data_IF_708898703353
#
_entry.id   IF_708898703353
#
_cell.length_a   1.000
_cell.length_b   1.000
_cell.length_c   1.000
_cell.angle_alpha   90.00
_cell.angle_beta   90.00
_cell.angle_gamma   90.00
#
_symmetry.space_group_name_H-M   'P 1'
#
loop_
_entity.id
_entity.type
_entity.pdbx_description
1 polymer ?
#
# COMPACT_ATOMS: atom_id res chain seq x y z
N UNK A 1 61.14 -32.57 -20.78
CA UNK A 1 62.17 -32.97 -19.68
C UNK A 1 61.38 -31.76 -18.70
N UNK A 2 60.46 -32.29 -17.24
CA UNK A 2 60.13 -33.75 -16.75
C UNK A 2 58.97 -33.06 -16.38
N UNK A 3 57.47 -34.37 -16.94
CA UNK A 3 56.88 -33.99 -15.89
C UNK A 3 56.43 -33.88 -14.24
N UNK A 4 55.29 -33.75 -13.52
CA UNK A 4 54.67 -34.08 -12.41
C UNK A 4 53.57 -33.04 -12.32
N UNK A 5 52.30 -33.86 -12.75
CA UNK A 5 51.30 -35.02 -12.20
C UNK A 5 50.74 -34.70 -11.39
N UNK A 6 49.67 -34.31 -10.79
CA UNK A 6 48.18 -34.94 -10.19
C UNK A 6 47.20 -34.71 -10.74
N UNK A 7 46.36 -35.57 -10.85
CA UNK A 7 45.07 -35.99 -11.58
C UNK A 7 44.19 -37.00 -10.36
N UNK A 8 43.48 -36.27 -9.86
CA UNK A 8 42.74 -37.03 -8.94
C UNK A 8 41.08 -36.96 -9.45
N UNK A 9 40.31 -37.44 -9.98
CA UNK A 9 38.94 -38.16 -10.09
C UNK A 9 37.58 -37.35 -9.88
N UNK A 10 37.09 -37.28 -10.84
CA UNK A 10 35.57 -36.80 -10.59
C UNK A 10 34.90 -37.68 -9.77
N UNK A 11 33.71 -37.24 -9.29
CA UNK A 11 32.62 -38.25 -8.62
C UNK A 11 31.15 -36.93 -9.95
N UNK A 12 30.37 -37.80 -9.99
CA UNK A 12 29.11 -38.05 -11.18
C UNK A 12 28.38 -37.05 -10.54
N UNK A 13 28.52 -36.22 -11.82
CA UNK A 13 27.05 -35.47 -12.05
C UNK A 13 25.53 -35.94 -12.12
N UNK A 14 25.17 -35.80 -10.85
CA UNK A 14 23.63 -36.33 -10.60
C UNK A 14 22.81 -35.07 -10.69
N UNK A 15 22.05 -35.19 -12.12
CA UNK A 15 20.92 -33.96 -12.03
C UNK A 15 19.75 -34.37 -10.93
N UNK A 16 19.98 -33.55 -10.10
CA UNK A 16 18.82 -32.65 -9.43
C UNK A 16 17.56 -32.51 -10.31
N UNK A 17 16.80 -33.64 -10.47
CA UNK A 17 15.43 -33.58 -10.60
C UNK A 17 14.74 -32.14 -10.02
N UNK A 18 14.89 -31.07 -11.05
CA UNK A 18 14.02 -29.81 -11.18
C UNK A 18 12.49 -30.64 -10.43
N UNK A 19 11.90 -30.83 -9.47
CA UNK A 19 10.66 -31.06 -8.86
C UNK A 19 10.21 -29.52 -9.97
N UNK A 20 9.16 -30.21 -11.15
CA UNK A 20 8.77 -29.35 -11.69
C UNK A 20 7.39 -28.90 -11.06
N UNK A 21 7.22 -27.43 -10.40
CA UNK A 21 6.56 -26.92 -9.51
C UNK A 21 5.38 -26.93 -11.04
N UNK A 22 4.08 -26.72 -11.24
CA UNK A 22 3.12 -26.99 -11.95
C UNK A 22 3.05 -25.75 -12.52
N UNK A 23 2.90 -24.16 -13.56
CA UNK A 23 3.24 -23.04 -13.75
C UNK A 23 1.58 -22.67 -12.74
N UNK A 24 1.75 -22.22 -11.94
CA UNK A 24 1.05 -21.14 -11.39
C UNK A 24 0.21 -20.94 -12.32
N UNK A 25 -0.84 -21.18 -12.65
CA UNK A 25 -2.72 -21.40 -13.73
C UNK A 25 -2.75 -19.87 -13.27
N UNK A 26 -1.93 -18.85 -14.30
CA UNK A 26 -2.40 -17.68 -14.09
C UNK A 26 -4.46 -17.54 -15.23
N UNK A 27 -5.50 -17.77 -13.91
CA UNK A 27 -6.02 -17.77 -14.50
C UNK A 27 -6.23 -15.63 -15.07
N UNK A 28 -6.46 -15.37 -16.58
CA UNK A 28 -6.77 -14.45 -16.74
C UNK A 28 -8.22 -14.67 -17.05
N UNK A 29 -8.79 -14.33 -15.48
CA UNK A 29 -10.15 -13.93 -15.89
C UNK A 29 -10.19 -12.37 -16.56
N UNK A 30 -10.09 -12.58 -17.77
CA UNK A 30 -10.62 -11.77 -18.56
C UNK A 30 -12.00 -11.02 -18.15
N UNK A 31 -12.40 -9.99 -17.21
CA UNK A 31 -13.18 -9.71 -16.36
C UNK A 31 -14.29 -9.69 -16.98
N UNK A 32 -15.05 -10.03 -17.17
CA UNK A 32 -16.20 -9.96 -17.47
C UNK A 32 -17.02 -8.57 -18.12
N UNK A 33 -16.49 -7.61 -17.12
CA UNK A 33 -16.81 -6.40 -16.91
C UNK A 33 -17.01 -5.37 -18.58
N UNK A 34 -15.99 -6.24 -19.23
CA UNK A 34 -15.54 -5.37 -20.59
C UNK A 34 -16.86 -5.66 -21.78
N UNK A 35 -17.43 -6.68 -21.54
CA UNK A 35 -18.54 -7.09 -22.67
C UNK A 35 -19.90 -7.08 -22.71
N UNK A 36 -20.10 -6.64 -20.89
CA UNK A 36 -21.02 -5.49 -21.21
C UNK A 36 -21.50 -4.27 -21.13
N UNK A 37 -20.44 -3.70 -21.63
CA UNK A 37 -20.13 -2.03 -21.98
C UNK A 37 -20.98 -1.79 -23.42
N UNK A 38 -20.56 -3.02 -24.36
CA UNK A 38 -20.61 -3.23 -25.44
C UNK A 38 -22.49 -3.18 -25.86
N UNK A 39 -22.85 -3.93 -24.93
CA UNK A 39 -24.54 -3.84 -24.98
C UNK A 39 -25.29 -2.60 -24.74
N UNK A 40 -24.99 -1.70 -23.68
CA UNK A 40 -25.67 -0.53 -23.36
C UNK A 40 -25.87 0.80 -24.46
N UNK A 41 -25.14 0.90 -24.98
CA UNK A 41 -25.16 1.71 -26.35
C UNK A 41 -25.87 1.30 -27.71
N UNK A 42 -26.08 0.05 -28.17
CA UNK A 42 -26.95 -0.30 -29.12
C UNK A 42 -28.46 -0.49 -28.17
N UNK A 43 -28.38 -0.70 -27.24
CA UNK A 43 -30.14 -0.43 -27.12
C UNK A 43 -30.26 0.72 -26.85
N UNK A 44 -29.86 1.91 -26.80
CA UNK A 44 -30.24 3.41 -26.83
C UNK A 44 -30.60 3.49 -28.29
N UNK A 45 -30.00 3.31 -29.13
CA UNK A 45 -30.25 3.34 -30.56
C UNK A 45 -31.64 2.60 -30.98
N UNK A 46 -32.04 1.90 -30.79
CA UNK A 46 -33.00 1.07 -31.45
C UNK A 46 -34.53 1.31 -30.77
N UNK A 47 -34.37 1.93 -29.56
CA UNK A 47 -35.49 3.00 -29.03
C UNK A 47 -35.94 4.15 -30.00
N UNK A 48 -35.29 4.64 -30.62
CA UNK A 48 -35.77 5.73 -31.11
C UNK A 48 -36.62 5.79 -32.75
N UNK A 49 -36.53 4.11 -32.99
CA UNK A 49 -36.85 3.96 -34.62
C UNK A 49 -38.47 3.90 -34.54
N UNK A 50 -39.45 2.86 -33.22
CA UNK A 50 -39.95 2.34 -33.40
C UNK A 50 -41.30 2.77 -33.20
N UNK A 51 -41.35 4.27 -33.18
CA UNK A 51 -42.64 5.28 -32.45
C UNK A 51 -43.25 5.39 -33.59
N UNK A 52 -43.71 4.67 -34.98
CA UNK A 52 -44.32 5.08 -36.40
C UNK A 52 -45.00 4.03 -36.94
N UNK A 53 -46.23 3.25 -36.01
CA UNK A 53 -47.29 3.24 -36.76
C UNK A 53 -48.82 2.51 -36.13
N UNK A 54 -49.51 3.02 -36.18
CA UNK A 54 -50.87 2.78 -35.54
C UNK A 54 -51.62 2.18 -36.21
N UNK A 55 -51.69 0.81 -35.90
CA UNK A 55 -52.98 -0.59 -36.37
C UNK A 55 -54.67 0.37 -35.59
N UNK A 56 -55.31 0.47 -36.46
CA UNK A 56 -56.69 0.19 -35.53
C UNK A 56 -57.21 -0.80 -35.18
N UNK A 57 -56.94 -0.76 -33.68
CA UNK A 57 -57.17 -2.18 -32.52
C UNK A 57 -59.23 -1.49 -32.39
N UNK A 58 -59.62 -2.81 -32.38
CA UNK A 58 -61.34 -2.90 -31.83
C UNK A 58 -61.67 -2.40 -30.43
N UNK A 59 -62.69 -1.28 -30.21
CA UNK A 59 -62.74 -0.85 -29.05
C UNK A 59 -63.16 -1.18 -27.46
N UNK A 60 -63.05 -2.41 -27.41
CA UNK A 60 -63.40 -3.21 -26.07
C UNK A 60 -62.04 -3.66 -25.50
N UNK A 61 -61.12 -3.22 -25.92
CA UNK A 61 -59.20 -3.55 -25.53
C UNK A 61 -58.98 -2.27 -24.25
N UNK A 62 -60.34 -1.42 -24.10
CA UNK A 62 -58.71 -0.12 -23.61
C UNK A 62 -59.11 -0.33 -22.51
N UNK A 63 -60.45 -0.92 -21.45
CA UNK A 63 -60.40 -1.24 -20.36
C UNK A 63 -59.25 -2.12 -19.50
N UNK A 64 -58.47 -2.99 -20.27
CA UNK A 64 -57.86 -4.03 -19.68
C UNK A 64 -56.44 -2.99 -20.39
N UNK A 65 -56.39 -2.14 -21.09
CA UNK A 65 -55.16 -1.37 -21.49
C UNK A 65 -54.70 -1.30 -19.95
N UNK A 66 -55.65 0.55 -20.13
CA UNK A 66 -55.38 1.06 -18.83
C UNK A 66 -55.47 0.57 -17.20
N UNK A 67 -55.71 -0.66 -17.21
CA UNK A 67 -55.27 -1.32 -15.87
C UNK A 67 -53.83 -1.97 -15.78
N UNK A 68 -53.49 -2.52 -16.94
CA UNK A 68 -52.10 -2.84 -17.21
C UNK A 68 -51.00 -1.76 -17.44
N UNK A 69 -51.43 -0.73 -18.30
CA UNK A 69 -50.61 0.55 -18.05
C UNK A 69 -50.41 1.29 -16.37
N UNK A 70 -51.46 0.80 -15.80
CA UNK A 70 -51.32 1.90 -14.19
C UNK A 70 -50.33 0.62 -13.58
N UNK A 71 -50.58 -0.28 -13.41
CA UNK A 71 -49.79 -1.54 -12.70
C UNK A 71 -48.10 -1.65 -12.95
N UNK A 72 -47.90 -1.22 -14.61
CA UNK A 72 -46.59 -1.17 -14.97
C UNK A 72 -45.68 0.26 -14.12
N UNK A 73 -46.65 1.22 -14.61
CA UNK A 73 -46.04 2.66 -13.92
C UNK A 73 -45.75 2.19 -12.83
N UNK A 74 -46.69 1.79 -11.64
CA UNK A 74 -46.61 1.85 -10.20
C UNK A 74 -45.34 0.39 -9.82
N UNK A 75 -45.00 -0.14 -10.82
CA UNK A 75 -43.91 -0.90 -10.56
C UNK A 75 -42.27 -0.38 -10.92
N UNK A 76 -42.27 0.51 -12.04
CA UNK A 76 -41.61 1.15 -12.01
C UNK A 76 -41.17 2.50 -11.15
N UNK A 77 -42.21 3.29 -10.33
CA UNK A 77 -42.17 4.33 -9.51
C UNK A 77 -41.39 3.08 -8.59
N UNK A 78 -41.58 2.34 -8.02
CA UNK A 78 -41.17 1.07 -6.89
C UNK A 78 -40.19 0.75 -7.47
N UNK A 79 -39.21 0.75 -8.45
CA UNK A 79 -38.07 0.27 -8.69
C UNK A 79 -37.20 1.23 -8.92
N UNK A 80 -37.87 2.59 -9.38
CA UNK A 80 -36.97 3.61 -9.49
C UNK A 80 -36.95 4.20 -7.68
N UNK A 81 -37.50 4.18 -6.95
CA UNK A 81 -37.42 4.35 -5.58
C UNK A 81 -36.58 3.62 -4.49
N UNK A 82 -36.32 2.48 -5.05
CA UNK A 82 -35.52 1.39 -4.50
C UNK A 82 -33.96 1.57 -5.19
N UNK A 83 -34.08 2.15 -6.73
CA UNK A 83 -32.77 2.75 -7.00
C UNK A 83 -32.18 3.75 -6.48
N UNK A 84 -33.05 5.07 -5.74
CA UNK A 84 -32.69 6.20 -5.71
C UNK A 84 -32.15 5.78 -3.86
N UNK A 85 -32.45 4.93 -3.28
CA UNK A 85 -32.36 4.35 -2.23
C UNK A 85 -31.17 3.83 -2.01
N UNK A 86 -30.79 2.84 -2.74
CA UNK A 86 -29.45 2.11 -3.10
C UNK A 86 -28.46 3.33 -3.28
N UNK A 87 -28.63 4.11 -4.51
CA UNK A 87 -27.83 4.71 -5.12
C UNK A 87 -27.45 5.91 -3.58
N UNK A 88 -28.18 6.22 -2.26
CA UNK A 88 -28.18 7.01 -1.81
C UNK A 88 -27.22 6.27 -0.65
N UNK A 89 -27.41 5.22 -0.25
CA UNK A 89 -26.91 4.34 0.75
C UNK A 89 -24.88 3.85 0.16
N UNK A 90 -24.75 3.91 -1.23
CA UNK A 90 -23.90 3.60 -1.72
C UNK A 90 -22.99 5.19 -1.98
N UNK A 91 -23.22 6.09 -1.82
CA UNK A 91 -22.85 7.18 -1.85
C UNK A 91 -22.08 7.41 -0.46
N UNK A 92 -23.49 7.44 0.61
CA UNK A 92 -23.00 7.11 1.87
C UNK A 92 -21.51 6.50 2.81
N UNK A 93 -21.68 5.19 2.37
CA UNK A 93 -20.60 4.15 2.07
C UNK A 93 -19.01 4.80 1.34
N UNK A 94 -18.98 5.23 0.36
CA UNK A 94 -18.13 5.62 -0.77
C UNK A 94 -17.43 6.96 0.04
N UNK A 95 -18.28 7.90 0.87
CA UNK A 95 -17.95 9.00 1.68
C UNK A 95 -17.19 8.56 2.84
N UNK A 96 -17.47 7.74 3.24
CA UNK A 96 -16.95 6.99 4.65
C UNK A 96 -15.57 6.56 4.18
N UNK A 97 -15.48 5.20 3.25
CA UNK A 97 -14.48 4.92 2.46
C UNK A 97 -13.35 5.86 1.75
N UNK A 98 -13.52 6.77 1.43
CA UNK A 98 -12.73 7.69 1.48
C UNK A 98 -12.00 8.75 2.39
N UNK A 99 -12.86 8.81 3.20
CA UNK A 99 -12.51 9.45 4.18
C UNK A 99 -11.12 8.77 4.84
N UNK A 100 -11.68 7.14 5.00
CA UNK A 100 -11.34 6.50 5.97
C UNK A 100 -9.73 6.13 5.07
N UNK A 101 -9.88 6.18 3.97
CA UNK A 101 -8.44 6.29 2.84
C UNK A 101 -7.68 7.22 3.06
N UNK A 102 -8.21 8.57 3.12
CA UNK A 102 -7.19 9.87 3.50
C UNK A 102 -6.69 9.58 4.86
N UNK A 103 -7.59 9.15 5.85
CA UNK A 103 -7.57 9.05 6.90
C UNK A 103 -5.72 8.34 7.09
N UNK A 104 -5.66 7.04 6.80
CA UNK A 104 -4.59 6.28 6.66
C UNK A 104 -3.44 6.46 5.84
N UNK A 105 -3.19 8.16 5.13
CA UNK A 105 -2.17 8.45 4.71
C UNK A 105 -0.91 8.37 5.37
N UNK A 106 0.22 7.72 4.63
CA UNK A 106 1.56 7.82 5.08
C UNK A 106 1.57 6.22 6.24
N UNK A 107 0.37 6.11 6.15
CA UNK A 107 0.38 4.88 7.66
C UNK A 107 1.27 3.25 6.76
N UNK A 108 0.46 3.37 5.67
CA UNK A 108 0.15 1.43 4.97
C UNK A 108 1.80 0.93 5.00
N UNK A 109 1.47 -0.16 5.53
CA UNK A 109 2.77 -1.32 4.99
C UNK A 109 2.63 -2.07 3.84
N UNK A 110 1.27 -2.47 3.52
CA UNK A 110 1.38 -3.28 1.93
C UNK A 110 0.31 -2.05 0.99
N UNK A 111 1.24 -1.77 0.36
CA UNK A 111 0.51 -1.12 -1.19
C UNK A 111 -0.42 -1.90 -1.93
N UNK A 112 -0.78 -2.73 -2.22
CA UNK A 112 -1.84 -4.17 -2.57
C UNK A 112 -3.28 -3.82 -1.84
N UNK A 113 -3.34 -3.25 -0.28
CA UNK A 113 -4.59 -3.51 0.30
C UNK A 113 -4.90 -1.83 -0.52
N UNK A 114 -3.97 -1.32 0.04
CA UNK A 114 -4.71 0.36 -0.71
C UNK A 114 -4.70 0.52 -2.28
N UNK A 115 -4.22 -0.06 -3.05
CA UNK A 115 -4.51 0.17 -4.34
C UNK A 115 -6.08 -0.73 -4.24
N UNK A 116 -6.08 -1.86 -4.04
CA UNK A 116 -7.41 -2.38 -3.96
C UNK A 116 -8.56 -1.96 -3.74
N UNK A 117 -8.48 -1.16 -2.28
CA UNK A 117 -9.08 0.18 -1.81
C UNK A 117 -9.99 0.94 -2.80
N UNK A 118 -9.00 1.60 -3.22
CA UNK A 118 -8.59 2.47 -4.06
C UNK A 118 -9.54 2.06 -5.26
N UNK A 119 -9.04 1.06 -6.09
CA UNK A 119 -9.86 0.88 -7.02
C UNK A 119 -10.97 0.32 -7.26
N UNK A 120 -11.57 -0.27 -5.88
CA UNK A 120 -13.03 -0.58 -5.38
C UNK A 120 -13.72 0.88 -5.07
N UNK A 121 -13.54 1.70 -4.54
CA UNK A 121 -13.93 3.25 -4.46
C UNK A 121 -14.23 3.75 -5.62
N UNK A 122 -13.30 3.56 -6.78
CA UNK A 122 -13.97 4.36 -7.94
C UNK A 122 -14.58 3.60 -8.98
N UNK A 123 -14.81 1.83 -8.57
CA UNK A 123 -15.78 1.38 -9.49
C UNK A 123 -17.28 1.75 -8.97
N UNK A 124 -17.48 1.35 -7.36
CA UNK A 124 -18.43 1.91 -6.71
C UNK A 124 -18.55 3.49 -7.28
N UNK A 125 -18.33 3.87 -7.66
CA UNK A 125 -18.26 5.46 -7.93
C UNK A 125 -18.99 5.48 -9.23
N UNK A 126 -18.33 4.74 -10.22
CA UNK A 126 -18.73 4.60 -11.55
C UNK A 126 -20.26 3.61 -11.73
N UNK A 127 -20.16 2.86 -10.96
CA UNK A 127 -21.42 1.87 -10.56
C UNK A 127 -22.78 3.18 -10.47
N UNK A 128 -22.59 4.36 -9.21
CA UNK A 128 -23.36 4.87 -8.77
C UNK A 128 -23.92 6.35 -10.38
N UNK A 129 -22.53 6.21 -11.01
CA UNK A 129 -22.91 7.12 -11.83
C UNK A 129 -23.88 6.59 -13.10
N UNK A 130 -23.69 5.56 -13.78
CA UNK A 130 -24.50 4.58 -13.82
C UNK A 130 -26.05 4.27 -13.87
N UNK A 131 -26.21 3.97 -12.57
CA UNK A 131 -27.55 3.82 -11.58
C UNK A 131 -27.79 5.43 -11.94
N UNK A 132 -27.20 7.00 -11.86
CA UNK A 132 -27.97 7.90 -11.41
C UNK A 132 -28.24 8.16 -13.24
N UNK A 133 -27.89 7.71 -14.19
CA UNK A 133 -27.73 8.15 -15.38
C UNK A 133 -29.01 7.67 -16.02
N UNK A 134 -29.62 6.35 -15.33
CA UNK A 134 -31.16 5.85 -15.65
C UNK A 134 -32.14 6.26 -14.67
N UNK A 135 -31.72 7.31 -13.67
CA UNK A 135 -33.00 7.61 -12.89
C UNK A 135 -33.18 9.31 -13.81
N UNK A 136 -32.44 9.92 -15.16
CA UNK A 136 -32.53 10.92 -15.44
C UNK A 136 -33.71 11.09 -16.63
N UNK A 137 -34.47 9.86 -17.18
CA UNK A 137 -35.66 9.68 -17.61
C UNK A 137 -36.36 10.74 -17.72
N UNK A 138 -36.92 11.69 -18.41
CA UNK A 138 -37.93 12.22 -18.46
C UNK A 138 -39.17 11.55 -18.03
N UNK A 139 -39.97 12.47 -17.23
CA UNK A 139 -41.33 11.95 -17.27
C UNK A 139 -42.34 11.55 -17.97
N UNK A 140 -42.13 12.40 -19.42
CA UNK A 140 -43.47 12.47 -20.43
C UNK A 140 -42.54 10.65 -20.98
N UNK A 141 -41.28 10.36 -21.01
CA UNK A 141 -41.12 8.49 -21.77
C UNK A 141 -41.77 7.92 -21.12
N UNK A 142 -41.80 7.69 -19.25
CA UNK A 142 -42.70 6.90 -18.27
C UNK A 142 -43.70 7.29 -18.91
N UNK A 143 -44.58 7.85 -18.88
CA UNK A 143 -46.10 8.09 -19.22
C UNK A 143 -46.35 7.12 -20.85
N UNK A 144 -45.71 7.37 -22.02
CA UNK A 144 -45.64 6.82 -22.99
C UNK A 144 -45.80 5.41 -23.08
N UNK A 145 -45.71 4.42 -22.08
CA UNK A 145 -44.96 3.33 -21.77
C UNK A 145 -43.86 2.51 -21.87
N UNK A 146 -43.11 2.29 -20.57
CA UNK A 146 -41.91 1.59 -19.77
C UNK A 146 -42.12 0.56 -20.98
N UNK A 147 -41.42 0.41 -21.76
CA UNK A 147 -41.20 -0.97 -22.22
C UNK A 147 -40.62 -2.18 -21.13
N UNK A 148 -41.11 -3.19 -21.12
CA UNK A 148 -40.14 -4.33 -20.70
C UNK A 148 -38.67 -4.22 -20.20
N UNK A 149 -38.09 -3.71 -20.97
CA UNK A 149 -36.46 -3.48 -21.60
C UNK A 149 -36.41 -2.56 -20.48
N UNK A 150 -36.94 -1.71 -20.36
CA UNK A 150 -36.28 -0.54 -19.73
C UNK A 150 -36.73 -0.85 -17.77
N UNK A 151 -37.25 -2.08 -17.82
CA UNK A 151 -37.71 -2.24 -16.26
C UNK A 151 -36.43 -3.12 -16.25
N UNK A 152 -35.83 -3.85 -17.24
CA UNK A 152 -34.62 -4.85 -16.59
C UNK A 152 -33.09 -4.11 -16.97
N UNK A 153 -32.97 -2.86 -17.42
CA UNK A 153 -32.36 -1.75 -17.12
C UNK A 153 -32.33 -1.40 -15.67
N UNK A 154 -33.33 -1.34 -15.18
CA UNK A 154 -33.54 -1.05 -13.71
C UNK A 154 -32.98 -2.00 -12.69
N UNK A 155 -33.27 -3.39 -12.93
CA UNK A 155 -33.11 -4.47 -11.83
C UNK A 155 -31.66 -4.63 -12.33
N UNK A 156 -31.24 -4.41 -13.35
CA UNK A 156 -30.14 -4.77 -13.72
C UNK A 156 -28.55 -3.67 -13.03
N UNK A 157 -29.14 -2.19 -12.93
CA UNK A 157 -28.24 -2.05 -12.22
C UNK A 157 -28.62 -1.41 -10.93
N UNK A 158 -29.65 -2.18 -10.38
CA UNK A 158 -29.98 -2.70 -8.67
C UNK A 158 -28.92 -3.49 -8.52
N UNK A 159 -28.80 -4.42 -9.18
CA UNK A 159 -27.54 -5.49 -9.09
C UNK A 159 -26.40 -5.15 -9.18
N UNK A 160 -26.08 -4.27 -9.78
CA UNK A 160 -25.00 -3.62 -9.81
C UNK A 160 -24.49 -2.64 -9.01
N UNK A 161 -25.76 -2.17 -8.29
CA UNK A 161 -25.02 -1.53 -7.12
C UNK A 161 -24.80 -1.94 -5.67
N UNK A 162 -25.75 -3.15 -5.74
CA UNK A 162 -25.78 -4.29 -4.69
C UNK A 162 -24.66 -4.94 -4.44
N UNK A 163 -23.87 -5.25 -6.17
CA UNK A 163 -22.35 -6.25 -6.02
C UNK A 163 -21.34 -4.97 -5.71
N UNK A 164 -21.23 -3.78 -6.09
CA UNK A 164 -20.63 -2.76 -5.97
C UNK A 164 -20.36 -2.76 -4.20
N UNK A 165 -21.66 -2.37 -3.86
CA UNK A 165 -21.51 -2.49 -2.12
C UNK A 165 -21.10 -3.16 -1.32
N UNK A 166 -21.23 -5.10 -2.18
CA UNK A 166 -20.96 -5.98 -1.57
C UNK A 166 -19.33 -5.64 -1.03
N UNK A 167 -18.64 -5.78 -2.50
CA UNK A 167 -17.19 -5.69 -3.05
C UNK A 167 -16.46 -4.24 -2.44
N UNK A 168 -17.11 -3.39 -2.32
CA UNK A 168 -16.63 -2.25 -1.37
C UNK A 168 -16.43 -2.28 0.07
N UNK A 169 -17.63 -2.67 0.51
CA UNK A 169 -17.82 -3.20 1.66
C UNK A 169 -16.52 -4.65 2.00
N UNK A 170 -15.96 -5.48 1.62
CA UNK A 170 -15.14 -6.09 1.73
C UNK A 170 -13.74 -5.63 1.55
N UNK A 171 -13.56 -4.71 1.03
CA UNK A 171 -12.35 -3.67 0.59
C UNK A 171 -11.99 -3.35 1.85
N UNK A 172 -13.05 -2.32 2.25
CA UNK A 172 -13.00 -1.84 3.29
C UNK A 172 -12.98 -2.49 4.53
N UNK A 173 -13.22 -3.90 4.61
CA UNK A 173 -13.05 -4.92 5.74
C UNK A 173 -11.38 -5.23 6.18
N UNK A 174 -11.21 -5.69 4.75
CA UNK A 174 -9.74 -5.73 4.49
C UNK A 174 -8.78 -4.88 5.09
N UNK A 175 -9.15 -3.39 4.23
CA UNK A 175 -8.64 -2.41 4.56
C UNK A 175 -8.62 -2.16 6.59
N UNK A 176 -9.51 -2.13 7.21
CA UNK A 176 -9.61 -2.00 8.48
C UNK A 176 -8.61 -2.81 9.26
N UNK A 177 -8.62 -4.38 8.86
CA UNK A 177 -7.64 -5.18 9.03
C UNK A 177 -6.86 -5.03 9.24
N UNK A 178 -6.01 -4.49 8.08
CA UNK A 178 -4.62 -3.99 7.80
C UNK A 178 -4.60 -2.71 8.69
N UNK A 179 -5.08 -1.88 9.13
CA UNK A 179 -5.04 -0.89 9.55
C UNK A 179 -4.71 -1.45 11.29
N UNK A 180 -5.65 -2.36 12.11
CA UNK A 180 -5.59 -2.93 13.02
C UNK A 180 -4.27 -3.61 13.12
N UNK A 181 -4.06 -4.58 12.21
CA UNK A 181 -2.67 -5.24 11.89
C UNK A 181 -1.49 -4.55 12.64
N UNK A 182 -1.23 -2.81 11.63
CA UNK A 182 -0.22 -1.65 11.86
C UNK A 182 -0.37 -1.33 12.90
N UNK A 183 -1.26 -0.81 13.95
CA UNK A 183 -1.18 -0.39 15.29
C UNK A 183 -0.92 -1.78 16.34
N UNK A 184 -0.98 -3.13 15.75
CA UNK A 184 -0.96 -4.08 17.11
C UNK A 184 0.63 -3.98 17.12
N UNK A 185 1.09 -4.17 15.94
CA UNK A 185 2.48 -3.59 15.43
C UNK A 185 3.23 -2.77 16.12
N UNK A 186 2.84 -1.87 15.90
CA UNK A 186 3.19 -0.60 16.65
C UNK A 186 3.15 -0.58 18.17
N UNK A 187 1.74 -0.94 18.91
CA UNK A 187 2.04 -1.29 20.18
C UNK A 187 2.93 -2.24 20.60
N UNK A 188 3.42 -3.41 19.68
CA UNK A 188 4.38 -4.58 20.18
C UNK A 188 5.89 -3.70 20.33
N UNK A 189 5.89 -2.59 19.07
CA UNK A 189 7.31 -2.11 18.72
C UNK A 189 7.51 -1.03 20.11
N UNK A 190 6.25 -0.69 20.81
CA UNK A 190 6.38 0.55 21.75
C UNK A 190 6.29 0.07 23.17
N UNK A 191 5.87 -1.79 23.47
CA UNK A 191 5.75 -1.85 24.49
C UNK A 191 7.60 -2.35 24.53
N UNK A 192 8.01 -3.55 23.13
CA UNK A 192 9.41 -3.77 23.42
C UNK A 192 9.95 -2.56 23.74
N UNK A 193 9.96 -1.12 23.25
CA UNK A 193 11.12 -0.25 24.01
C UNK A 193 11.15 -0.13 25.43
N UNK A 194 9.69 0.16 25.60
CA UNK A 194 9.24 0.49 26.93
C UNK A 194 10.24 -0.69 27.87
N UNK A 195 9.98 -1.79 27.45
CA UNK A 195 10.78 -3.10 28.47
C UNK A 195 12.39 -2.74 28.01
N UNK A 196 12.80 -2.18 26.63
CA UNK A 196 14.48 -1.81 27.25
C UNK A 196 14.89 -0.60 27.78
N UNK A 197 13.72 0.05 28.14
CA UNK A 197 14.22 1.56 28.72
C UNK A 197 14.48 1.45 30.03
N UNK A 198 13.50 0.19 30.39
CA UNK A 198 13.05 -0.41 32.41
C UNK A 198 14.59 -0.72 32.85
N UNK A 199 15.09 0.05 33.55
CA UNK A 199 16.54 0.29 33.67
C UNK A 199 17.24 -0.73 34.94
N UNK A 200 18.55 -0.70 34.04
CA UNK A 200 19.77 -0.88 34.91
C UNK A 200 19.87 -0.55 36.15
N UNK A 201 18.76 0.06 36.70
CA UNK A 201 18.74 0.77 38.05
C UNK A 201 19.19 -0.27 39.42
N UNK A 202 19.26 -1.83 38.58
CA UNK A 202 19.94 -2.49 40.28
C UNK A 202 21.27 -2.68 39.56
N UNK A 203 22.02 -1.49 39.13
CA UNK A 203 23.55 -1.94 39.11
C UNK A 203 23.96 -0.43 39.11
N UNK A 204 23.55 0.51 39.71
CA UNK A 204 23.95 1.75 40.35
C UNK A 204 24.33 1.96 41.81
N UNK A 205 24.58 0.73 42.49
CA UNK A 205 24.81 0.79 43.48
C UNK A 205 25.47 0.77 44.55
N UNK A 206 26.65 0.57 44.06
CA UNK A 206 28.28 -0.18 44.18
C UNK A 206 29.20 0.76 43.49
N UNK A 207 29.88 2.14 43.50
CA UNK A 207 30.64 2.69 42.81
C UNK A 207 30.75 4.08 42.99
N UNK A 208 30.28 4.49 44.83
CA UNK A 208 30.66 5.46 44.61
C UNK A 208 32.33 5.83 44.88
N UNK A 209 33.41 5.73 43.84
CA UNK A 209 34.88 5.88 43.90
C UNK A 209 35.21 6.30 43.20
N UNK A 210 35.92 7.59 42.70
CA UNK A 210 36.82 7.93 41.93
C UNK A 210 36.07 8.83 40.39
N UNK A 211 36.29 9.67 39.91
CA UNK A 211 36.43 10.17 38.62
C UNK A 211 37.39 9.36 37.91
N UNK A 212 36.93 8.85 36.38
CA UNK A 212 37.40 8.35 35.61
C UNK A 212 38.31 9.46 34.78
N UNK A 213 39.59 9.11 34.88
CA UNK A 213 40.60 10.11 34.05
C UNK A 213 40.34 9.33 32.39
N UNK A 214 40.73 10.17 31.57
CA UNK A 214 40.36 10.46 30.36
C UNK A 214 40.81 8.69 29.58
N UNK A 215 39.91 7.76 29.62
CA UNK A 215 40.44 6.58 29.32
C UNK A 215 40.96 6.22 27.88
N UNK A 216 42.43 5.64 27.19
CA UNK A 216 42.93 5.71 26.37
C UNK A 216 42.38 5.01 25.03
N UNK A 217 41.43 5.33 23.99
CA UNK A 217 42.01 4.61 22.45
C UNK A 217 40.80 3.17 22.04
N UNK A 218 39.67 3.11 22.94
CA UNK A 218 38.80 2.41 22.78
C UNK A 218 37.96 2.33 21.47
N UNK A 219 37.60 1.70 19.79
CA UNK A 219 36.23 2.40 19.52
C UNK A 219 35.11 1.71 20.32
N UNK A 220 34.74 3.12 20.33
CA UNK A 220 32.65 2.99 20.61
C UNK A 220 32.42 2.14 20.38
N UNK A 221 32.04 1.66 18.77
CA UNK A 221 31.47 1.40 18.16
C UNK A 221 31.77 0.09 17.28
N UNK A 222 31.55 -0.60 17.13
CA UNK A 222 32.05 -1.67 15.49
C UNK A 222 30.39 -1.73 15.12
N UNK A 223 30.64 -1.85 13.67
CA UNK A 223 29.66 -1.66 12.46
C UNK A 223 29.58 -2.48 11.51
N UNK A 224 28.73 -3.56 11.10
CA UNK A 224 28.93 -4.43 9.94
C UNK A 224 28.44 -3.65 8.95
N UNK A 225 28.46 -3.60 7.97
CA UNK A 225 27.92 -3.86 6.45
C UNK A 225 27.26 -4.91 5.82
N UNK A 226 26.18 -5.41 5.68
CA UNK A 226 25.59 -6.80 5.35
C UNK A 226 25.67 -7.12 4.24
N UNK A 227 25.22 -5.82 3.57
CA UNK A 227 25.85 -6.16 1.88
C UNK A 227 25.21 -4.26 1.29
N UNK A 228 25.28 -4.49 0.18
CA UNK A 228 24.75 -2.97 -0.54
C UNK A 228 23.56 -2.89 -1.60
N UNK A 229 23.02 -1.90 -1.25
CA UNK A 229 22.02 -1.83 -1.91
C UNK A 229 20.99 -0.51 -1.71
N UNK A 230 19.89 -0.46 -1.69
CA UNK A 230 19.16 0.31 -1.34
C UNK A 230 17.57 0.42 -0.50
N UNK A 231 16.60 0.88 -0.62
CA UNK A 231 15.33 0.87 0.67
C UNK A 231 14.89 -1.04 0.53
N UNK A 232 14.85 -1.88 -0.69
CA UNK A 232 14.31 -3.16 -0.01
C UNK A 232 15.56 -3.99 0.83
N UNK A 233 17.14 -3.74 0.71
CA UNK A 233 17.90 -4.47 1.72
C UNK A 233 17.64 -3.61 2.97
N UNK A 234 17.65 -2.14 2.88
CA UNK A 234 17.40 -1.89 4.71
C UNK A 234 15.90 -2.50 5.17
N UNK A 235 14.57 -3.10 4.38
CA UNK A 235 14.05 -3.26 4.79
C UNK A 235 13.80 -4.65 5.47
N UNK A 236 14.87 -5.23 4.50
CA UNK A 236 15.15 -6.57 4.67
C UNK A 236 15.78 -6.99 6.60
N UNK A 237 16.21 -5.95 7.26
CA UNK A 237 16.20 -5.60 8.52
C UNK A 237 17.30 -6.79 8.93
N UNK A 238 18.66 -6.51 7.77
CA UNK A 238 19.35 -8.32 8.17
C UNK A 238 21.25 -7.06 8.56
N UNK A 239 21.80 -5.93 9.47
CA UNK A 239 22.40 -5.15 9.51
C UNK A 239 22.05 -3.96 8.49
N UNK A 240 23.09 -3.31 8.54
CA UNK A 240 23.58 -2.41 7.82
C UNK A 240 23.71 -2.42 6.30
N UNK A 241 23.39 -1.59 5.43
CA UNK A 241 23.23 -1.47 3.98
C UNK A 241 24.23 -0.11 4.00
N UNK A 242 25.02 -0.36 2.89
CA UNK A 242 25.66 0.59 2.13
C UNK A 242 25.30 0.95 0.72
N UNK A 243 25.11 2.39 0.97
CA UNK A 243 23.54 2.71 -0.39
C UNK A 243 24.96 4.03 -1.34
N UNK A 244 25.57 3.25 -2.06
CA UNK A 244 26.47 3.72 -2.69
C UNK A 244 26.58 4.99 -3.49
N UNK A 245 25.03 5.03 -4.10
CA UNK A 245 24.50 6.41 -4.87
C UNK A 245 24.61 7.73 -3.94
N UNK A 246 24.35 7.65 -2.80
CA UNK A 246 24.12 8.26 -1.70
C UNK A 246 25.57 8.86 -1.29
N UNK A 247 26.35 7.72 -1.03
CA UNK A 247 28.14 7.81 -0.75
C UNK A 247 28.97 8.80 -1.75
N UNK A 248 28.77 8.59 -3.11
CA UNK A 248 28.83 9.03 -4.26
C UNK A 248 28.05 10.67 -4.15
N UNK A 249 27.10 10.93 -4.19
CA UNK A 249 26.70 12.11 -4.32
C UNK A 249 27.30 12.76 -3.13
N UNK A 250 27.35 12.35 -1.75
CA UNK A 250 28.12 12.96 -0.72
C UNK A 250 29.37 13.29 -0.61
N UNK A 251 29.91 12.86 -1.50
CA UNK A 251 31.70 12.33 -1.85
C UNK A 251 32.71 12.08 -0.47
N UNK A 252 31.44 10.77 0.24
CA UNK A 252 31.89 9.37 0.86
C UNK A 252 32.26 8.08 0.63
N UNK A 253 33.32 7.83 1.27
CA UNK A 253 33.86 6.33 0.65
C UNK A 253 32.65 5.18 0.64
N UNK A 254 31.40 5.64 1.65
CA UNK A 254 30.49 4.81 2.38
C UNK A 254 29.51 6.01 2.55
N UNK A 255 28.21 5.26 2.29
CA UNK A 255 26.65 5.37 2.96
C UNK A 255 25.99 4.70 3.83
N UNK A 256 26.24 4.02 5.30
CA UNK A 256 25.67 2.85 5.62
C UNK A 256 24.50 3.38 6.29
N UNK A 257 23.30 2.27 5.81
CA UNK A 257 21.98 3.19 6.91
C UNK A 257 21.33 1.79 7.04
N UNK A 258 20.48 1.87 8.23
CA UNK A 258 19.96 0.77 8.65
C UNK A 258 18.37 1.24 9.51
N UNK A 259 17.53 0.62 9.49
CA UNK A 259 16.52 0.90 10.53
C UNK A 259 17.03 0.44 12.44
N UNK A 260 15.77 1.51 12.64
CA UNK A 260 16.41 1.56 14.11
C UNK A 260 16.71 0.28 15.13
N UNK A 261 15.15 -0.57 15.06
CA UNK A 261 15.47 -1.82 15.45
C UNK A 261 16.61 -2.82 15.05
N UNK A 262 16.87 -2.54 13.42
CA UNK A 262 17.72 -3.50 13.19
C UNK A 262 19.25 -4.08 13.82
N UNK A 263 19.45 -2.41 14.14
CA UNK A 263 21.03 -1.94 14.71
C UNK A 263 21.23 -0.95 14.81
N UNK A 264 20.51 -0.12 14.06
CA UNK A 264 20.86 1.89 14.04
C UNK A 264 20.48 2.29 16.02
N UNK A 265 19.37 1.64 17.06
CA UNK A 265 19.54 1.82 18.02
C UNK A 265 21.20 1.84 18.60
N UNK A 266 22.22 1.50 18.58
CA UNK A 266 23.56 1.21 19.42
C UNK A 266 24.01 2.38 18.80
N UNK A 267 23.84 3.45 17.83
CA UNK A 267 23.98 4.53 17.52
C UNK A 267 23.59 5.58 18.12
N UNK A 268 22.50 5.26 18.75
CA UNK A 268 21.60 6.47 19.23
C UNK A 268 22.63 7.01 20.80
N UNK A 269 23.48 6.44 20.88
CA UNK A 269 24.75 6.99 22.31
C UNK A 269 26.01 7.16 21.89
N UNK A 270 26.23 7.67 20.83
CA UNK A 270 27.23 7.64 19.99
C UNK A 270 27.50 9.24 19.67
N UNK A 271 28.00 9.78 20.39
CA UNK A 271 28.87 11.34 20.45
C UNK A 271 29.80 11.57 18.78
N UNK A 272 29.98 13.03 19.33
CA UNK A 272 30.84 13.36 18.42
C UNK A 272 32.08 13.52 19.16
N UNK A 273 33.49 12.94 18.77
CA UNK A 273 34.39 12.88 19.02
C UNK A 273 34.90 11.42 19.23
N UNK A 274 33.39 10.62 18.82
CA UNK A 274 33.68 8.74 19.38
C UNK A 274 34.39 7.98 18.21
N UNK A 275 35.30 7.15 18.13
CA UNK A 275 35.79 6.15 17.30
C UNK A 275 34.61 5.25 17.00
N UNK A 276 34.59 5.03 15.65
CA UNK A 276 33.81 3.73 15.69
C UNK A 276 34.39 2.91 13.66
N UNK A 277 34.24 1.94 14.13
CA UNK A 277 35.10 1.08 13.07
C UNK A 277 33.79 0.30 12.52
N UNK A 278 33.77 0.35 10.80
CA UNK A 278 33.22 -0.21 9.90
C UNK A 278 34.27 -1.52 9.16
N UNK A 279 33.25 -2.73 10.06
CA UNK A 279 34.23 -4.14 9.14
C UNK A 279 34.31 -3.83 7.66
N UNK A 280 35.25 -3.99 6.96
CA UNK A 280 35.89 -3.87 5.91
C UNK A 280 36.32 -1.88 5.16
N UNK A 281 35.96 -1.34 6.00
CA UNK A 281 35.58 0.14 5.67
C UNK A 281 37.09 0.95 6.48
N UNK A 282 37.17 0.36 7.66
CA UNK A 282 38.26 0.58 8.67
C UNK A 282 37.47 1.35 9.89
N UNK A 283 38.71 2.56 10.59
CA UNK A 283 38.02 3.38 11.79
C UNK A 283 37.98 4.91 11.42
N UNK A 284 36.76 5.22 11.60
CA UNK A 284 36.65 6.81 11.44
C UNK A 284 35.87 7.38 13.29
N UNK A 285 36.40 8.69 12.99
CA UNK A 285 35.75 9.25 13.92
C UNK A 285 34.29 9.87 13.76
N UNK A 286 33.23 10.16 14.66
CA UNK A 286 32.27 10.97 14.47
C UNK A 286 32.71 12.60 14.44
N UNK A 287 32.24 13.24 13.29
CA UNK A 287 32.69 14.42 13.32
C UNK A 287 31.30 15.23 14.18
N UNK A 288 30.31 15.15 13.89
CA UNK A 288 28.89 15.57 14.26
C UNK A 288 27.69 14.70 14.18
N UNK A 289 26.31 14.34 14.16
CA UNK A 289 25.08 14.43 13.90
C UNK A 289 23.85 14.78 13.60
N UNK A 290 23.34 15.37 11.95
CA UNK A 290 22.59 15.87 11.62
C UNK A 290 20.99 15.49 11.99
N UNK A 291 19.92 15.67 12.54
CA UNK A 291 19.27 15.02 13.10
C UNK A 291 18.06 15.55 12.91
N UNK A 292 16.54 15.18 12.82
CA UNK A 292 15.32 15.92 12.81
C UNK A 292 15.11 16.06 11.29
N UNK A 293 15.41 15.00 10.60
CA UNK A 293 15.41 14.97 9.13
C UNK A 293 14.05 13.95 9.00
N UNK A 294 13.23 14.48 7.64
CA UNK A 294 11.86 13.84 7.73
C UNK A 294 12.58 12.13 6.89
N UNK A 295 11.47 11.14 6.82
CA UNK A 295 12.19 10.23 6.04
C UNK A 295 11.43 10.73 4.49
N UNK A 296 12.53 10.06 3.58
CA UNK A 296 13.01 10.93 2.20
C UNK A 296 12.89 12.31 2.10
N UNK A 297 13.49 12.50 3.14
CA UNK A 297 14.76 13.99 3.05
C UNK A 297 15.75 13.86 1.85
N UNK A 298 15.72 14.84 0.87
CA UNK A 298 16.91 14.84 -0.09
C UNK A 298 18.21 14.77 0.91
N UNK A 299 19.27 14.36 0.11
CA UNK A 299 20.89 14.28 0.53
C UNK A 299 21.52 15.43 0.43
N UNK A 300 21.02 16.43 -0.34
CA UNK A 300 21.40 17.72 -0.50
C UNK A 300 21.28 18.35 1.21
N UNK A 301 20.53 17.54 2.17
CA UNK A 301 20.55 18.49 3.63
C UNK A 301 21.35 17.79 4.16
N UNK A 302 22.28 16.92 3.87
CA UNK A 302 23.38 16.37 4.86
C UNK A 302 24.71 16.99 3.99
N UNK A 303 25.92 17.76 5.36
CA UNK A 303 26.82 18.40 4.52
C UNK A 303 27.42 17.38 4.06
N UNK A 304 28.11 17.98 2.86
CA UNK A 304 29.38 16.71 2.08
C UNK A 304 30.68 16.67 2.87
N UNK A 305 31.40 16.20 1.79
CA UNK A 305 32.81 16.37 1.77
C UNK A 305 33.12 15.18 3.34
N UNK A 306 32.62 14.58 4.36
CA UNK A 306 32.88 13.53 5.46
C UNK A 306 33.40 11.67 4.21
N UNK A 307 34.40 11.42 5.38
CA UNK A 307 34.81 10.27 4.86
C UNK A 307 34.09 9.06 4.51
N UNK A 308 32.65 8.73 5.46
CA UNK A 308 31.80 8.23 5.82
C UNK A 308 30.65 8.64 6.22
N UNK A 309 29.37 8.14 6.42
CA UNK A 309 27.92 8.34 6.80
C UNK A 309 27.41 7.63 7.06
N UNK A 310 26.92 7.51 8.47
CA UNK A 310 25.39 6.32 8.83
C UNK A 310 24.41 7.14 9.12
N UNK A 311 23.21 6.39 8.73
CA UNK A 311 21.49 6.73 8.55
C UNK A 311 20.89 6.13 9.42
N UNK A 312 19.79 6.30 10.54
CA UNK A 312 19.02 5.58 10.80
C UNK A 312 18.26 6.68 11.44
N UNK A 313 17.12 6.31 11.75
CA UNK A 313 15.70 6.70 12.21
C UNK A 313 15.26 6.73 13.69
N UNK A 314 15.90 7.48 14.41
CA UNK A 314 15.70 7.60 16.03
C UNK A 314 14.72 7.08 16.26
N UNK A 315 14.12 6.51 17.41
CA UNK A 315 13.40 5.50 17.96
C UNK A 315 12.24 4.37 16.85
N UNK A 316 13.07 4.45 16.08
CA UNK A 316 11.85 4.52 14.66
C UNK A 316 10.93 5.10 14.11
N UNK A 317 11.15 6.18 14.60
CA UNK A 317 10.23 7.39 13.91
C UNK A 317 10.92 7.83 12.56
N UNK A 318 10.09 7.70 11.50
CA UNK A 318 10.35 8.60 9.96
C UNK A 318 10.43 9.66 10.34
N UNK A 319 9.54 10.67 11.25
CA UNK A 319 9.81 11.98 11.19
C UNK A 319 11.19 12.67 12.09
N UNK A 320 12.28 11.61 12.54
CA UNK A 320 13.05 11.89 13.26
C UNK A 320 14.56 11.35 12.90
N UNK A 321 15.09 11.10 11.36
CA UNK A 321 16.29 10.52 11.03
C UNK A 321 17.52 11.27 11.39
N UNK A 322 18.18 10.77 11.31
CA UNK A 322 19.94 10.65 12.20
C UNK A 322 20.64 10.78 11.05
N UNK A 323 21.57 11.08 10.57
CA UNK A 323 23.08 10.90 9.65
C UNK A 323 23.79 11.39 10.81
N UNK A 324 25.20 10.26 11.16
CA UNK A 324 26.37 10.89 11.36
C UNK A 324 27.32 10.83 10.58
N UNK A 325 27.90 11.84 10.82
CA UNK A 325 29.48 12.05 9.90
C UNK A 325 30.68 12.15 9.81
N UNK A 326 31.30 11.44 9.07
CA UNK A 326 32.47 10.56 9.78
C UNK A 326 33.92 11.08 9.40
N UNK A 327 34.74 11.15 9.68
CA UNK A 327 35.89 11.62 9.56
C UNK A 327 36.69 10.15 9.44
N UNK A 328 37.95 9.96 8.76
CA UNK A 328 39.18 8.71 8.82
C UNK A 328 39.85 9.36 10.00
N UNK A 329 39.61 8.57 11.04
CA UNK A 329 40.45 8.70 12.38
C UNK A 329 41.74 8.54 12.49
#
# INVERSE_FOLDING_TARGET
>A
MTTVGHSWHGTASAPRHLLRTPPARRQRTVSAGVAARGALFAAATLVAVSVVSPAAAPADASATAGTRAARTAAVAESARAVLVERAGALEAELADAAAAHEAADGRVLDDAVRVALTSEIELAHQALVDARSLLVWPEESLRAGLTEAALLLVEEGEAALVAAQEELATAVAAWEAEQARIAAEEAARAAAAAAAAAPHARWVGASRGAAPASVAGGVAHVEGIWTSGGQGQIDACRGSVNVPQIAGYLGGAFYAAEHWGCGGSAWGRIGAGSLVEFSGYGTYRVAGVVSGLVYGADASAIPRGYAGYYQTCIGGSGSNMAVWLLERA
#
